data_IF_102823362804
#
_entry.id   IF_102823362804
#
_cell.length_a   1.000
_cell.length_b   1.000
_cell.length_c   1.000
_cell.angle_alpha   90.00
_cell.angle_beta   90.00
_cell.angle_gamma   90.00
#
_symmetry.space_group_name_H-M   'P 1'
#
loop_
_entity.id
_entity.type
_entity.pdbx_description
1 polymer ?
#
# COMPACT_ATOMS: atom_id res chain seq x y z
N UNK A 1 7.65 2.70 -11.57
CA UNK A 1 7.06 3.77 -12.26
C UNK A 1 8.11 4.69 -12.44
N UNK A 2 8.27 5.33 -13.27
CA UNK A 2 9.55 6.30 -14.01
C UNK A 2 9.01 7.54 -14.53
N UNK A 3 9.27 8.38 -14.27
CA UNK A 3 9.07 9.83 -15.14
C UNK A 3 10.22 10.25 -15.33
N UNK A 4 10.50 10.71 -16.79
CA UNK A 4 11.65 11.26 -17.48
C UNK A 4 11.44 12.87 -18.01
N UNK A 5 11.88 13.28 -17.85
CA UNK A 5 12.44 14.92 -18.01
C UNK A 5 13.43 14.96 -19.30
N UNK A 6 13.77 15.97 -20.14
CA UNK A 6 14.99 16.14 -20.64
C UNK A 6 16.29 16.25 -20.27
N UNK A 7 16.38 16.18 -19.18
CA UNK A 7 17.68 16.48 -18.01
C UNK A 7 17.31 16.06 -17.08
N UNK A 8 16.75 15.13 -16.28
CA UNK A 8 16.03 14.29 -15.53
C UNK A 8 15.20 13.12 -15.21
N UNK A 9 15.43 12.20 -14.27
CA UNK A 9 14.92 11.00 -14.55
C UNK A 9 14.13 11.33 -12.64
N UNK A 10 13.07 10.48 -11.98
CA UNK A 10 12.33 10.00 -11.39
C UNK A 10 11.76 8.79 -10.96
N UNK A 11 12.73 8.03 -10.29
CA UNK A 11 12.13 6.42 -10.78
C UNK A 11 11.43 6.16 -8.95
N UNK A 12 10.33 5.76 -8.53
CA UNK A 12 10.16 4.85 -7.98
C UNK A 12 9.77 3.32 -7.59
N UNK A 13 10.47 2.61 -7.39
CA UNK A 13 10.47 1.51 -7.28
C UNK A 13 10.25 0.38 -5.69
N UNK A 14 9.34 -0.29 -6.18
CA UNK A 14 8.65 -1.26 -4.97
C UNK A 14 9.53 -3.00 -5.31
N UNK A 15 10.45 -3.70 -4.57
CA UNK A 15 10.53 -4.69 -4.91
C UNK A 15 10.53 -5.25 -3.39
N UNK A 16 9.50 -6.12 -3.83
CA UNK A 16 8.79 -7.37 -2.80
C UNK A 16 9.99 -8.94 -2.61
N UNK A 17 10.98 -9.05 -1.87
CA UNK A 17 11.71 -10.07 -1.32
C UNK A 17 11.03 -11.52 -1.37
N UNK A 18 9.71 -11.36 -0.72
CA UNK A 18 9.12 -12.45 0.10
C UNK A 18 8.00 -12.06 -0.12
N UNK A 19 6.82 -12.84 -0.29
CA UNK A 19 5.72 -12.78 0.05
C UNK A 19 4.79 -12.26 1.33
N UNK A 20 6.15 -12.88 2.35
CA UNK A 20 5.72 -12.26 3.89
C UNK A 20 5.17 -10.39 3.77
N UNK A 21 5.85 -10.06 3.01
CA UNK A 21 5.34 -8.21 2.65
C UNK A 21 3.69 -7.80 2.83
N UNK A 22 2.89 -8.84 1.72
CA UNK A 22 1.72 -9.02 2.15
C UNK A 22 0.59 -9.69 2.75
N UNK A 23 1.31 -10.27 3.77
CA UNK A 23 1.26 -11.15 4.64
C UNK A 23 0.66 -10.30 5.90
N UNK A 24 1.79 -9.49 6.28
CA UNK A 24 1.59 -8.24 6.74
C UNK A 24 1.20 -7.31 6.73
N UNK A 25 0.39 -7.19 5.20
CA UNK A 25 0.21 -5.91 5.16
C UNK A 25 -1.81 -6.36 5.25
N UNK A 26 -2.06 -7.67 5.00
CA UNK A 26 -3.19 -8.58 5.57
C UNK A 26 -3.57 -8.18 7.02
N UNK A 27 -2.64 -8.65 7.77
CA UNK A 27 -2.62 -8.57 9.27
C UNK A 27 -2.63 -7.14 9.81
N UNK A 28 -2.24 -6.49 9.51
CA UNK A 28 -2.53 -4.86 9.40
C UNK A 28 -3.49 -4.44 9.05
N UNK A 29 -4.43 -5.02 7.93
CA UNK A 29 -5.86 -4.49 7.84
C UNK A 29 -7.23 -5.40 8.42
N UNK A 30 -6.53 -6.49 8.65
CA UNK A 30 -7.34 -6.76 10.19
C UNK A 30 -7.43 -6.42 11.51
N UNK A 31 -6.35 -5.98 12.07
CA UNK A 31 -6.45 -5.11 13.21
C UNK A 31 -7.62 -3.87 13.11
N UNK A 32 -6.84 -3.24 11.59
CA UNK A 32 -7.43 -2.00 11.74
C UNK A 32 -8.65 -1.78 11.18
N UNK A 33 -9.54 -2.84 11.19
CA UNK A 33 -11.03 -3.13 10.40
C UNK A 33 -11.81 -3.53 11.45
N UNK A 34 -11.15 -3.82 12.88
CA UNK A 34 -11.76 -3.98 14.01
C UNK A 34 -12.10 -2.56 14.70
N UNK A 35 -13.59 -2.66 14.38
CA UNK A 35 -14.77 -1.82 15.28
C UNK A 35 -14.38 -0.94 14.02
N UNK A 36 -14.88 -0.86 12.81
CA UNK A 36 -15.16 -0.27 11.85
C UNK A 36 -16.48 -0.88 11.13
N UNK A 37 -17.39 -0.17 10.57
CA UNK A 37 -18.61 0.06 10.19
C UNK A 37 -18.93 -1.02 9.44
N UNK A 38 -19.82 -1.48 9.06
CA UNK A 38 -19.67 -2.70 7.44
C UNK A 38 -19.39 -1.51 6.36
N UNK A 39 -19.21 -2.04 5.36
CA UNK A 39 -18.77 -1.55 4.00
C UNK A 39 -17.22 -2.07 3.41
N UNK A 40 -16.97 -1.48 1.88
CA UNK A 40 -15.51 -2.43 1.04
C UNK A 40 -14.90 -0.98 1.64
N UNK A 41 -13.79 -1.58 2.05
CA UNK A 41 -12.51 -0.64 2.05
C UNK A 41 -11.56 -1.46 1.49
N UNK A 42 -10.56 -0.52 1.20
CA UNK A 42 -9.05 -0.62 0.85
C UNK A 42 -7.93 -0.54 1.75
N UNK A 43 -6.88 -0.77 1.02
CA UNK A 43 -5.73 -0.39 1.42
C UNK A 43 -4.99 1.16 2.36
N UNK A 44 -5.83 1.64 0.99
CA UNK A 44 -5.75 3.67 1.17
C UNK A 44 -6.33 3.78 2.50
N UNK A 45 -7.45 3.52 2.60
CA UNK A 45 -8.24 3.59 4.10
C UNK A 45 -7.39 3.40 5.16
N UNK A 46 -6.98 2.06 5.39
CA UNK A 46 -5.86 1.18 5.87
C UNK A 46 -5.04 2.40 6.36
N UNK A 47 -3.79 2.85 5.20
CA UNK A 47 -3.09 3.47 4.95
C UNK A 47 -2.91 4.98 5.27
N UNK A 48 -4.41 5.43 5.50
CA UNK A 48 -4.85 6.83 5.60
C UNK A 48 -4.27 7.60 4.36
N UNK A 49 -4.60 7.49 3.31
CA UNK A 49 -4.19 8.02 1.94
C UNK A 49 -5.76 8.16 1.34
N UNK A 50 -7.00 8.65 1.80
CA UNK A 50 -8.07 9.20 1.44
C UNK A 50 -8.41 9.61 2.09
#
# INVERSE_FOLDING_TARGET
VMFAGDVERVELTHRAHSREAFAAGALKAVVWAAGKRPGAYNMRHVLGFD
#
